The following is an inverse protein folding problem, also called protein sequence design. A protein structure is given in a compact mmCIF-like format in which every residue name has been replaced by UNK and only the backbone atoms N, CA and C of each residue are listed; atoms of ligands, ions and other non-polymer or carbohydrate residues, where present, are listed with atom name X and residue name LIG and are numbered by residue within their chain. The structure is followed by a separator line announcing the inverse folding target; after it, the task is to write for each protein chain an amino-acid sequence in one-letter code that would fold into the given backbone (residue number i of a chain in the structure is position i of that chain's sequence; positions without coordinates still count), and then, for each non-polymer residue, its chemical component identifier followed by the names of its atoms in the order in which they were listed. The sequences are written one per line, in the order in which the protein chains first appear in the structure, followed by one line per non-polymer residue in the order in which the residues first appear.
data_IF_851511704731
#
_entry.id   IF_851511704731
#
_cell.length_a   1.000
_cell.length_b   1.000
_cell.length_c   1.000
_cell.angle_alpha   90.00
_cell.angle_beta   90.00
_cell.angle_gamma   90.00
#
_symmetry.space_group_name_H-M   'P 1'
#
loop_
_entity.id
_entity.type
_entity.pdbx_description
1 polymer ?
#
# COMPACT_ATOMS: atom_id res chain seq x y z
N UNK A 1 9.80 -0.56 15.44
CA UNK A 1 9.21 -1.00 14.60
C UNK A 1 8.43 -2.50 14.78
N UNK A 2 7.59 -2.55 14.72
CA UNK A 2 6.91 -4.27 14.70
C UNK A 2 6.89 -4.77 13.22
N UNK A 3 7.97 -5.81 12.99
CA UNK A 3 8.23 -6.85 11.90
C UNK A 3 6.88 -7.64 12.27
N UNK A 4 6.33 -7.43 11.31
CA UNK A 4 5.31 -8.48 10.75
C UNK A 4 5.57 -9.58 10.27
N UNK A 5 5.26 -10.87 10.45
CA UNK A 5 5.67 -11.85 9.81
C UNK A 5 5.34 -12.21 8.45
N UNK A 6 5.93 -12.49 7.53
CA UNK A 6 5.75 -13.01 5.69
C UNK A 6 4.25 -13.80 5.93
N UNK A 7 4.00 -14.61 7.24
CA UNK A 7 2.44 -14.75 6.95
C UNK A 7 1.42 -13.76 7.22
N UNK A 8 1.51 -12.47 7.49
CA UNK A 8 0.80 -11.72 7.93
C UNK A 8 0.20 -11.15 6.53
N UNK A 9 1.26 -10.41 5.74
CA UNK A 9 1.01 -10.01 4.30
C UNK A 9 0.32 -11.27 3.79
N UNK A 10 0.16 -12.57 3.73
CA UNK A 10 -0.35 -13.58 2.89
C UNK A 10 -1.81 -14.02 3.03
N UNK A 11 -2.20 -12.45 4.17
CA UNK A 11 -3.82 -12.47 4.53
C UNK A 11 -4.97 -11.60 3.64
N UNK A 12 -3.60 -10.63 2.64
CA UNK A 12 -4.28 -9.63 2.10
C UNK A 12 -3.86 -9.51 0.59
N UNK A 13 -3.90 -10.52 -0.15
CA UNK A 13 -3.82 -10.63 -1.62
C UNK A 13 -4.60 -9.55 -2.61
N UNK A 14 -4.94 -8.73 -2.02
CA UNK A 14 -5.76 -7.54 -2.97
C UNK A 14 -4.44 -6.73 -2.74
N UNK A 15 -3.74 -6.04 -1.51
CA UNK A 15 -3.00 -5.20 -1.41
C UNK A 15 -1.71 -5.31 -1.85
N UNK A 16 -1.40 -6.85 -2.28
CA UNK A 16 -0.11 -7.06 -2.79
C UNK A 16 -0.67 -6.86 -4.70
N UNK A 17 -1.25 -7.38 -4.81
CA UNK A 17 -1.99 -7.37 -6.37
C UNK A 17 -2.26 -5.94 -7.28
N UNK A 18 -2.35 -4.91 -5.95
CA UNK A 18 -2.49 -3.53 -6.41
C UNK A 18 -1.13 -2.64 -6.22
N UNK A 19 0.20 -3.22 -5.21
CA UNK A 19 1.32 -2.46 -5.68
C UNK A 19 2.43 -3.30 -6.81
N UNK A 20 1.35 -4.98 -6.81
CA UNK A 20 2.64 -5.64 -8.09
C UNK A 20 2.24 -4.76 -9.57
N UNK A 21 1.04 -4.58 -9.79
CA UNK A 21 0.51 -4.00 -10.93
C UNK A 21 1.26 -2.63 -11.05
N UNK A 22 1.50 -1.91 -10.75
CA UNK A 22 2.42 -0.34 -10.43
C UNK A 22 3.74 -0.51 -10.51
N UNK A 23 4.60 -1.65 -10.51
CA UNK A 23 6.00 -1.47 -11.02
C UNK A 23 7.03 0.00 -10.29
N UNK A 24 6.77 -0.34 -8.82
CA UNK A 24 6.58 0.89 -7.93
C UNK A 24 8.35 0.80 -8.15
N UNK A 25 9.35 1.92 -8.04
CA UNK A 25 10.74 2.05 -8.03
C UNK A 25 10.72 2.38 -6.29
N UNK A 26 11.71 1.66 -5.68
CA UNK A 26 12.07 0.95 -4.35
C UNK A 26 13.40 1.79 -4.14
N UNK A 27 13.86 2.60 -3.27
CA UNK A 27 13.62 3.28 -2.06
C UNK A 27 12.17 4.41 -2.54
N UNK A 28 11.15 4.68 -2.16
CA UNK A 28 10.45 5.80 -2.30
C UNK A 28 10.67 7.33 -1.42
N UNK A 29 11.62 7.87 -1.13
CA UNK A 29 11.79 8.63 0.14
C UNK A 29 10.78 9.50 0.20
N UNK A 30 9.66 9.77 -0.96
CA UNK A 30 8.94 11.20 -0.23
C UNK A 30 7.40 10.69 -0.74
N UNK A 31 6.24 11.51 -0.11
CA UNK A 31 5.36 11.43 -0.39
C UNK A 31 5.05 11.57 -1.90
N UNK A 32 5.73 12.80 -2.61
CA UNK A 32 5.53 13.37 -3.99
C UNK A 32 6.41 12.74 -4.99
N UNK A 33 6.99 11.82 -4.38
CA UNK A 33 7.85 10.68 -5.14
C UNK A 33 6.96 9.86 -5.31
N UNK A 34 5.99 9.23 -4.44
CA UNK A 34 5.03 8.09 -4.82
C UNK A 34 3.70 8.35 -5.43
N UNK A 35 3.28 9.63 -5.17
CA UNK A 35 2.38 10.10 -6.03
C UNK A 35 2.72 10.30 -7.89
N UNK A 36 3.70 10.56 -7.82
CA UNK A 36 4.60 10.72 -8.88
C UNK A 36 4.51 9.58 -9.67
N UNK A 37 4.72 8.53 -9.05
CA UNK A 37 4.82 6.75 -9.57
C UNK A 37 3.64 6.25 -10.09
N UNK A 38 3.04 6.50 -8.98
CA UNK A 38 1.76 6.51 -9.28
C UNK A 38 0.64 6.55 -10.09
N UNK A 39 1.05 8.24 -10.56
CA UNK A 39 0.09 8.74 -11.54
C UNK A 39 0.61 8.36 -12.55
N UNK A 40 2.33 7.94 -13.00
CA UNK A 40 2.86 7.98 -14.24
C UNK A 40 2.52 7.21 -15.60
N UNK A 41 1.15 6.30 -15.32
CA UNK A 41 0.92 5.48 -15.88
C UNK A 41 -0.09 5.46 -16.66
N UNK A 42 -1.07 6.59 -15.79
CA UNK A 42 -2.89 6.88 -16.46
C UNK A 42 -3.47 5.71 -16.01
N UNK A 43 -3.18 5.11 -15.58
CA UNK A 43 -3.96 3.96 -15.08
C UNK A 43 -5.07 4.16 -13.94
N UNK A 44 -6.63 3.72 -13.67
CA UNK A 44 -6.66 4.24 -12.76
C UNK A 44 -6.55 2.50 -11.80
N UNK A 45 -6.36 2.75 -10.67
CA UNK A 45 -6.11 1.53 -9.17
C UNK A 45 -7.31 1.08 -9.28
N UNK A 46 -7.34 -0.19 -9.64
CA UNK A 46 -8.61 -1.16 -9.19
C UNK A 46 -8.67 -1.79 -7.98
N UNK A 47 -9.73 -1.81 -7.15
CA UNK A 47 -9.87 -1.92 -5.99
C UNK A 47 -11.22 -2.21 -5.79
N UNK A 48 -11.71 -3.76 -5.18
CA UNK A 48 -12.83 -4.16 -5.36
C UNK A 48 -13.33 -4.00 -6.45
N UNK A 49 -13.23 -4.25 -7.83
CA UNK A 49 -13.39 -4.13 -9.17
C UNK A 49 -14.43 -2.84 -9.00
N UNK A 50 -13.42 -1.95 -8.23
CA UNK A 50 -13.64 -0.56 -8.54
C UNK A 50 -12.80 0.23 -8.96
N UNK A 51 -12.80 1.31 -10.35
CA UNK A 51 -11.72 1.46 -10.66
C UNK A 51 -11.53 3.43 -9.73
N UNK A 52 -10.50 3.45 -9.79
CA UNK A 52 -10.12 5.20 -8.72
C UNK A 52 -9.38 5.53 -9.31
N UNK A 53 -9.32 6.85 -9.26
CA UNK A 53 -8.31 8.08 -9.90
C UNK A 53 -6.61 7.89 -8.85
N UNK A 54 -5.71 7.75 -10.05
CA UNK A 54 -4.54 7.12 -9.25
C UNK A 54 -4.06 8.32 -8.40
N UNK A 55 -4.18 9.53 -8.41
CA UNK A 55 -3.66 10.54 -7.49
C UNK A 55 -4.39 10.78 -6.35
N UNK A 56 -6.00 10.54 -6.26
CA UNK A 56 -7.02 9.95 -5.45
C UNK A 56 -6.18 9.07 -4.31
N UNK A 57 -5.59 8.01 -4.99
CA UNK A 57 -5.74 6.20 -3.93
C UNK A 57 -3.99 6.95 -3.64
N UNK A 58 -3.24 7.41 -4.15
CA UNK A 58 -1.91 7.56 -3.90
C UNK A 58 -2.04 8.70 -2.82
N UNK A 59 -2.98 9.58 -2.74
CA UNK A 59 -2.54 10.53 -1.62
C UNK A 59 -3.46 10.11 -0.17
N UNK A 60 -4.08 9.02 -0.52
CA UNK A 60 -4.55 8.61 0.78
C UNK A 60 -3.31 7.88 2.02
N UNK A 61 -2.25 7.39 1.07
CA UNK A 61 -1.03 7.73 2.00
C UNK A 61 -0.49 8.75 2.72
N UNK A 62 -0.37 8.46 4.54
CA UNK A 62 0.07 9.82 5.13
C UNK A 62 1.60 9.69 4.81
N UNK A 63 1.83 11.50 5.30
CA UNK A 63 3.44 12.12 5.04
C UNK A 63 4.29 11.21 5.28
N UNK A 64 3.66 10.40 6.98
CA UNK A 64 4.32 10.11 7.90
C UNK A 64 4.67 8.15 7.34
N UNK A 65 4.26 8.20 6.75
CA UNK A 65 4.69 6.48 5.69
C UNK A 65 6.13 6.33 5.37
N UNK A 66 6.41 7.91 4.97
CA UNK A 66 7.93 7.87 4.72
C UNK A 66 8.98 7.93 4.69
N UNK A 67 10.27 7.78 4.50
CA UNK A 67 10.72 7.01 3.43
C UNK A 67 10.09 5.70 3.09
N UNK A 68 9.72 5.20 2.14
CA UNK A 68 8.88 3.35 1.72
C UNK A 68 10.43 2.65 1.61
N UNK A 69 10.89 1.81 1.89
CA UNK A 69 12.09 1.24 1.47
C UNK A 69 12.58 0.19 0.69
N UNK A 70 11.38 -0.62 0.61
CA UNK A 70 11.10 -1.85 0.35
C UNK A 70 9.69 -1.91 -0.31
N UNK A 71 9.37 -3.47 -1.58
CA UNK A 71 8.31 -3.74 -1.81
C UNK A 71 7.04 -3.82 -0.13
N UNK A 72 8.43 -4.81 0.80
CA UNK A 72 7.32 -6.01 1.34
C UNK A 72 6.87 -4.18 2.93
N UNK A 73 7.88 -3.17 2.59
CA UNK A 73 7.96 -2.26 3.53
C UNK A 73 6.61 -1.22 3.25
N UNK A 74 6.43 -1.18 1.86
CA UNK A 74 5.07 -0.85 0.95
C UNK A 74 3.86 -1.77 1.60
N UNK A 75 4.22 -3.06 1.36
CA UNK A 75 3.00 -3.80 1.22
C UNK A 75 2.54 -3.76 2.93
N UNK A 76 3.26 -3.77 3.64
CA UNK A 76 3.56 -3.73 5.20
C UNK A 76 2.37 -1.98 5.28
N UNK A 77 3.02 -1.23 4.77
CA UNK A 77 2.40 0.28 5.35
C UNK A 77 1.25 0.13 4.69
N UNK A 78 1.02 -0.51 3.44
CA UNK A 78 -0.72 -0.45 2.64
C UNK A 78 -1.37 -1.38 3.69
N UNK A 79 -1.55 -1.95 4.34
CA UNK A 79 -2.25 -3.09 5.16
C UNK A 79 -2.10 -2.19 6.32
N UNK A 80 -1.06 -1.68 7.12
CA UNK A 80 -1.77 -0.88 8.38
C UNK A 80 -2.62 0.71 8.13
N UNK A 81 -2.42 0.80 6.98
CA UNK A 81 -3.38 2.10 6.21
C UNK A 81 -5.12 1.31 5.81
N UNK A 82 -5.12 0.16 5.18
CA UNK A 82 -6.34 -0.54 5.32
C UNK A 82 -7.26 -0.62 6.78
N UNK A 83 -6.36 -1.35 7.39
CA UNK A 83 -6.88 -1.52 8.81
C UNK A 83 -7.33 -0.08 9.37
N UNK A 84 -6.27 0.84 9.42
CA UNK A 84 -6.46 2.07 10.21
C UNK A 84 -7.90 2.78 9.71
N UNK A 85 -8.09 2.75 8.44
CA UNK A 85 -9.35 3.26 7.71
C UNK A 85 -10.58 2.03 8.11
N UNK A 86 -10.57 1.06 8.47
CA UNK A 86 -11.50 -0.40 8.46
C UNK A 86 -11.93 -0.74 7.73
N UNK A 87 -11.43 -0.46 6.55
CA UNK A 87 -11.02 -1.94 5.21
C UNK A 87 -11.02 -3.06 5.28
N UNK A 88 -9.92 -3.25 6.47
CA UNK A 88 -9.93 -4.46 6.88
C UNK A 88 -10.14 -4.89 8.39
N UNK A 89 -9.98 -5.83 8.64
CA UNK A 89 -10.77 -6.15 10.03
C UNK A 89 -8.91 -6.38 10.23
N UNK A 90 -8.85 -5.99 11.87
CA UNK A 90 -7.74 -5.85 12.33
C UNK A 90 -7.60 -7.63 13.09
N UNK A 91 -6.94 -8.02 12.35
CA UNK A 91 -6.01 -9.98 12.57
C UNK A 91 -5.41 -9.30 13.90
N UNK A 92 -6.46 -10.37 15.16
CA UNK A 92 -5.64 -10.23 15.95
C UNK A 92 -4.54 -11.45 16.18
N UNK A 93 -3.25 -11.49 16.43
CA UNK A 93 -2.42 -12.10 16.45
C UNK A 93 -3.03 -13.42 17.38
N UNK A 94 -3.44 -14.77 16.45
CA UNK A 94 -3.44 -15.79 17.21
C UNK A 94 -3.04 -16.24 18.46
N UNK A 95 -3.39 -16.07 20.01
CA UNK A 95 -2.51 -16.26 21.47
C UNK A 95 -2.39 -18.33 21.10
#
# INVERSE_FOLDING_TARGET
MATYPRFYLAQYPEVEQLLRERKLQFPIPTKSEFIEQMTSRGEPVMFRNVAYDPHFAADLMPEFFFPVLSEEDMLQKGVELMIARGLFPAVQPST
#
